data_IF_964077770037
#
_entry.id   IF_964077770037
#
_cell.length_a   1.000
_cell.length_b   1.000
_cell.length_c   1.000
_cell.angle_alpha   90.00
_cell.angle_beta   90.00
_cell.angle_gamma   90.00
#
_symmetry.space_group_name_H-M   'P 1'
#
loop_
_entity.id
_entity.type
_entity.pdbx_description
1 polymer ?
#
# COMPACT_ATOMS: atom_id res chain seq x y z
N UNK A 1 -19.38 -23.06 4.36
CA UNK A 1 -18.36 -22.66 3.46
C UNK A 1 -17.18 -21.65 4.37
N UNK A 2 -15.90 -22.64 4.32
CA UNK A 2 -15.10 -22.06 5.24
C UNK A 2 -14.78 -20.72 4.59
N UNK A 3 -14.27 -19.70 5.16
CA UNK A 3 -13.59 -18.35 4.67
C UNK A 3 -12.45 -17.99 5.25
N UNK A 4 -12.33 -17.00 5.14
CA UNK A 4 -10.57 -16.39 5.57
C UNK A 4 -11.44 -15.10 6.52
N UNK A 5 -11.23 -15.36 8.15
CA UNK A 5 -11.52 -14.46 8.93
C UNK A 5 -9.84 -14.31 9.59
N UNK A 6 -10.15 -12.82 10.58
CA UNK A 6 -9.16 -12.29 11.16
C UNK A 6 -8.54 -13.76 12.22
N UNK A 7 -7.39 -13.61 12.54
CA UNK A 7 -7.16 -14.91 13.05
C UNK A 7 -7.69 -16.44 13.36
N UNK A 8 -8.12 -17.03 12.03
CA UNK A 8 -8.53 -17.84 11.87
C UNK A 8 -7.30 -18.65 10.97
N UNK A 9 -7.21 -20.15 11.35
CA UNK A 9 -6.32 -21.34 10.75
C UNK A 9 -5.68 -20.58 9.39
N UNK A 10 -6.63 -20.11 8.28
CA UNK A 10 -6.73 -19.46 6.67
C UNK A 10 -5.51 -18.50 7.19
N UNK A 11 -6.11 -17.37 7.88
CA UNK A 11 -5.60 -16.22 7.88
C UNK A 11 -3.34 -16.79 8.12
N UNK A 12 -3.49 -17.24 9.24
CA UNK A 12 -2.43 -17.84 9.66
C UNK A 12 -1.24 -18.71 8.49
N UNK A 13 -2.17 -19.41 7.71
CA UNK A 13 -1.72 -20.22 6.64
C UNK A 13 -1.07 -19.07 5.62
N UNK A 14 -1.22 -18.21 5.31
CA UNK A 14 -0.84 -17.40 4.63
C UNK A 14 -0.26 -16.98 4.93
N UNK A 15 0.24 -16.45 6.01
CA UNK A 15 1.36 -15.87 6.67
C UNK A 15 2.35 -16.37 7.14
N UNK A 16 2.20 -17.31 7.08
CA UNK A 16 3.27 -18.93 7.27
C UNK A 16 3.97 -19.59 6.25
N UNK A 17 3.21 -19.21 5.14
CA UNK A 17 3.56 -19.36 3.47
C UNK A 17 4.63 -18.23 2.87
N UNK A 18 4.00 -17.12 3.38
CA UNK A 18 4.57 -15.79 3.47
C UNK A 18 5.93 -15.67 3.50
N UNK A 19 6.00 -15.95 5.11
CA UNK A 19 7.55 -16.03 5.85
C UNK A 19 8.84 -17.24 5.18
N UNK A 20 7.64 -18.59 4.91
CA UNK A 20 8.74 -19.49 4.46
C UNK A 20 9.46 -19.28 2.90
N UNK A 21 8.26 -18.75 2.03
CA UNK A 21 9.01 -17.83 0.69
C UNK A 21 10.41 -16.95 0.94
N UNK A 22 9.68 -16.36 2.03
CA UNK A 22 10.99 -15.29 2.67
C UNK A 22 11.76 -15.66 2.71
N UNK A 23 12.07 -16.83 3.65
CA UNK A 23 13.37 -17.56 4.06
C UNK A 23 13.78 -18.34 2.84
N UNK A 24 12.92 -18.81 2.03
CA UNK A 24 13.81 -19.51 1.30
C UNK A 24 14.39 -18.77 -0.29
N UNK A 25 13.62 -17.43 -0.32
CA UNK A 25 14.62 -16.66 -0.94
C UNK A 25 15.70 -16.09 -1.05
N UNK A 26 15.59 -15.54 0.49
CA UNK A 26 17.14 -14.92 0.91
C UNK A 26 18.11 -16.00 0.78
N UNK A 27 18.01 -17.53 1.68
CA UNK A 27 18.74 -18.63 1.19
C UNK A 27 19.32 -18.92 0.12
N UNK A 28 18.29 -18.51 -0.78
CA UNK A 28 18.72 -19.15 -2.42
C UNK A 28 19.35 -17.75 -2.76
N UNK A 29 19.73 -16.68 -2.76
CA UNK A 29 20.02 -15.46 -3.07
C UNK A 29 21.40 -14.99 -2.51
N UNK A 30 21.75 -15.57 -1.16
CA UNK A 30 22.78 -15.50 -0.43
C UNK A 30 24.33 -15.73 -1.36
N UNK A 31 24.20 -16.49 -1.98
CA UNK A 31 25.32 -17.47 -2.76
C UNK A 31 25.61 -16.82 -3.96
N UNK A 32 24.41 -15.90 -4.25
CA UNK A 32 24.36 -15.49 -6.13
C UNK A 32 25.23 -13.83 -5.73
N UNK A 33 25.81 -13.48 -7.13
CA UNK A 33 26.18 -12.15 -7.43
C UNK A 33 24.70 -11.45 -7.45
N UNK A 34 25.48 -9.73 -6.86
CA UNK A 34 24.56 -9.02 -7.40
C UNK A 34 23.68 -8.72 -8.26
N UNK A 35 24.81 -8.62 -9.46
CA UNK A 35 23.50 -8.88 -11.15
C UNK A 35 22.99 -10.25 -10.99
N UNK A 36 23.13 -10.88 -10.51
CA UNK A 36 21.59 -11.86 -10.26
C UNK A 36 20.59 -11.64 -9.26
N UNK A 37 20.99 -11.15 -7.58
CA UNK A 37 19.84 -10.93 -7.01
C UNK A 37 19.26 -9.55 -7.84
N UNK A 38 19.88 -8.32 -7.92
CA UNK A 38 19.25 -7.47 -9.19
C UNK A 38 17.97 -7.92 -9.97
N UNK A 39 18.32 -9.15 -11.24
CA UNK A 39 17.60 -9.75 -12.02
C UNK A 39 16.53 -10.39 -11.57
N UNK A 40 16.58 -10.90 -10.50
CA UNK A 40 15.70 -11.60 -9.58
C UNK A 40 14.75 -11.05 -9.34
N UNK A 41 15.16 -9.83 -8.37
CA UNK A 41 14.14 -8.67 -8.01
C UNK A 41 13.47 -8.08 -8.96
N UNK A 42 14.00 -7.86 -10.05
CA UNK A 42 13.53 -7.30 -11.00
C UNK A 42 12.55 -7.91 -11.90
N UNK A 43 12.32 -9.52 -12.05
CA UNK A 43 11.72 -10.69 -12.25
C UNK A 43 10.67 -10.44 -11.55
N UNK A 44 10.49 -10.50 -10.19
CA UNK A 44 9.48 -10.62 -9.27
C UNK A 44 8.59 -9.26 -9.16
N UNK A 45 9.37 -8.17 -9.75
CA UNK A 45 8.62 -7.25 -10.34
C UNK A 45 7.70 -7.23 -11.69
N UNK A 46 8.14 -7.48 -12.54
CA UNK A 46 7.62 -8.09 -13.55
C UNK A 46 6.99 -9.40 -13.37
N UNK A 47 6.85 -10.25 -12.92
CA UNK A 47 5.56 -11.18 -12.43
C UNK A 47 4.64 -10.45 -11.70
N UNK A 48 4.92 -9.88 -10.79
CA UNK A 48 3.52 -8.67 -9.95
C UNK A 48 2.93 -7.74 -11.10
N UNK A 49 3.31 -7.43 -12.10
CA UNK A 49 2.89 -6.68 -12.97
C UNK A 49 2.02 -7.38 -14.20
N UNK A 50 2.57 -8.18 -14.24
CA UNK A 50 1.53 -9.64 -14.84
C UNK A 50 0.55 -9.86 -14.60
N UNK A 51 0.32 -10.40 -13.33
CA UNK A 51 -0.43 -10.74 -12.25
C UNK A 51 -1.79 -9.97 -11.98
N UNK A 52 -0.48 -8.47 -11.69
CA UNK A 52 -2.02 -7.13 -11.95
C UNK A 52 -3.14 -7.15 -13.15
N UNK A 53 -2.44 -7.75 -14.37
CA UNK A 53 -2.91 -7.33 -15.19
C UNK A 53 -4.42 -8.64 -15.99
N UNK A 54 -3.68 -9.36 -15.43
CA UNK A 54 -4.34 -11.04 -15.69
C UNK A 54 -5.36 -10.87 -14.93
N UNK A 55 -5.49 -10.11 -13.87
CA UNK A 55 -6.32 -10.55 -12.29
C UNK A 55 -8.10 -10.23 -13.58
N UNK A 56 -8.11 -9.32 -14.91
CA UNK A 56 -9.01 -9.26 -15.33
C UNK A 56 -10.03 -10.48 -15.71
N UNK A 57 -9.12 -11.32 -15.93
CA UNK A 57 -9.49 -12.67 -16.47
C UNK A 57 -10.38 -13.91 -15.65
N UNK A 58 -10.37 -13.12 -14.17
CA UNK A 58 -10.53 -14.62 -13.21
C UNK A 58 -11.75 -13.60 -12.29
N UNK A 59 -12.72 -14.41 -11.89
CA UNK A 59 -13.79 -14.33 -10.64
C UNK A 59 -13.09 -13.44 -9.43
N UNK A 60 -14.12 -12.43 -9.14
CA UNK A 60 -14.82 -11.67 -9.67
C UNK A 60 -14.55 -10.44 -11.05
N UNK A 61 -13.52 -10.50 -10.56
CA UNK A 61 -13.38 -9.27 -11.88
C UNK A 61 -14.15 -9.47 -13.36
N UNK A 62 -14.64 -10.73 -13.71
CA UNK A 62 -15.00 -10.93 -14.63
C UNK A 62 -16.89 -10.31 -14.48
N UNK A 63 -17.20 -10.10 -13.55
CA UNK A 63 -18.88 -8.98 -13.22
C UNK A 63 -19.08 -7.75 -13.09
N UNK A 64 -17.21 -7.19 -13.77
CA UNK A 64 -16.76 -5.65 -13.54
C UNK A 64 -16.98 -5.47 -15.72
N UNK A 65 -18.20 -5.04 -15.67
CA UNK A 65 -18.39 -4.34 -17.45
C UNK A 65 -16.99 -3.24 -17.86
N UNK A 66 -16.35 -2.51 -16.65
CA UNK A 66 -15.69 -1.98 -17.42
C UNK A 66 -14.13 -2.49 -16.78
N UNK A 67 -13.90 -3.52 -16.75
CA UNK A 67 -12.61 -4.28 -16.27
C UNK A 67 -11.59 -3.95 -16.04
N UNK A 68 -11.10 -3.33 -17.37
CA UNK A 68 -10.20 -2.32 -17.42
C UNK A 68 -9.87 -1.51 -15.87
N UNK A 69 -10.84 -0.35 -15.34
CA UNK A 69 -10.44 0.15 -14.66
C UNK A 69 -10.02 -0.30 -13.11
N UNK A 70 -9.77 -1.93 -13.09
CA UNK A 70 -9.27 -2.26 -12.54
C UNK A 70 -7.62 -2.63 -12.47
N UNK A 71 -7.18 -2.60 -13.60
CA UNK A 71 -5.97 -2.63 -13.61
C UNK A 71 -4.96 -0.80 -14.16
N UNK A 72 -5.98 -0.04 -13.94
CA UNK A 72 -5.26 1.50 -13.46
C UNK A 72 -4.75 1.58 -11.86
N UNK A 73 -4.59 3.07 -11.92
CA UNK A 73 -4.07 3.96 -10.73
C UNK A 73 -5.46 3.56 -9.53
N UNK A 74 -6.14 2.00 -9.72
CA UNK A 74 -6.92 2.25 -9.03
C UNK A 74 -6.61 1.85 -6.83
N UNK A 75 -5.96 1.60 -6.54
CA UNK A 75 -5.45 1.91 -5.30
C UNK A 75 -3.88 1.93 -5.28
N UNK A 76 -3.61 2.04 -3.61
CA UNK A 76 -2.11 2.24 -3.54
C UNK A 76 -0.86 1.10 -3.83
N UNK A 77 -1.97 -0.18 -4.26
CA UNK A 77 -1.20 -1.23 -4.04
C UNK A 77 -0.95 -1.26 -6.17
N UNK A 78 -2.31 -1.13 -6.59
CA UNK A 78 -2.24 -0.77 -7.91
C UNK A 78 -0.65 -0.31 -8.67
N UNK A 79 -0.96 0.78 -7.93
CA UNK A 79 -0.16 2.23 -8.18
C UNK A 79 1.00 1.54 -7.92
N UNK A 80 1.76 1.38 -6.66
CA UNK A 80 2.73 0.49 -6.65
C UNK A 80 3.07 -0.34 -7.75
N UNK A 81 2.64 -1.37 -8.02
CA UNK A 81 2.54 -2.14 -9.44
C UNK A 81 3.08 -2.14 -10.41
N UNK A 82 1.87 -0.75 -10.82
CA UNK A 82 2.54 -0.16 -12.12
C UNK A 82 4.12 0.95 -11.87
N UNK A 83 4.44 1.88 -10.91
CA UNK A 83 4.91 2.55 -11.06
C UNK A 83 6.35 1.40 -10.36
N UNK A 84 6.27 0.40 -9.55
CA UNK A 84 8.14 0.04 -9.77
C UNK A 84 8.70 -0.68 -10.40
N UNK A 85 8.35 -0.84 -11.95
CA UNK A 85 9.36 -1.21 -12.62
C UNK A 85 10.18 0.22 -13.46
N UNK A 86 9.34 1.07 -12.88
CA UNK A 86 10.31 2.49 -13.61
C UNK A 86 11.32 2.73 -12.01
N UNK A 87 10.65 2.85 -10.73
CA UNK A 87 11.35 3.51 -9.83
C UNK A 87 12.51 2.23 -8.90
N UNK A 88 12.56 1.10 -9.73
CA UNK A 88 13.68 -0.05 -9.40
C UNK A 88 14.83 0.56 -9.86
N UNK A 89 14.26 1.48 -10.88
CA UNK A 89 16.06 1.91 -12.10
C UNK A 89 16.01 3.32 -11.77
N UNK A 90 14.99 4.21 -10.76
CA UNK A 90 15.29 5.36 -10.40
C UNK A 90 16.39 6.02 -9.53
N UNK A 91 17.09 6.82 -9.79
CA UNK A 91 18.33 6.96 -9.30
C UNK A 91 18.37 8.11 -7.71
N UNK A 92 16.90 8.73 -7.68
CA UNK A 92 16.62 9.56 -6.65
C UNK A 92 16.25 8.51 -5.54
N UNK A 93 16.64 9.27 -4.65
CA UNK A 93 16.70 8.39 -3.35
C UNK A 93 15.44 8.27 -2.74
N UNK A 94 14.51 9.34 -2.58
CA UNK A 94 13.44 10.25 -2.18
C UNK A 94 12.57 8.78 -2.83
N UNK A 95 12.10 8.67 -4.25
CA UNK A 95 11.24 7.95 -5.01
C UNK A 95 11.50 6.38 -5.12
N UNK A 96 12.80 5.94 -4.03
CA UNK A 96 13.55 4.39 -3.72
C UNK A 96 12.74 4.57 -2.11
N UNK A 97 12.84 5.06 -1.51
CA UNK A 97 12.51 5.42 -0.25
C UNK A 97 11.38 5.28 -0.43
N UNK A 98 10.33 6.37 -1.01
CA UNK A 98 8.98 5.15 -1.26
C UNK A 98 8.49 4.26 -2.04
N UNK A 99 9.09 3.66 -2.91
CA UNK A 99 9.07 2.69 -3.31
C UNK A 99 9.28 1.20 -1.91
N UNK A 100 10.38 1.23 -0.92
CA UNK A 100 10.64 0.53 0.02
C UNK A 100 9.83 0.43 1.29
N UNK A 101 9.20 2.14 1.53
CA UNK A 101 8.31 2.32 2.71
C UNK A 101 7.07 1.92 2.17
N UNK A 102 6.58 1.91 1.20
CA UNK A 102 5.13 1.80 0.87
C UNK A 102 4.83 0.22 0.31
N UNK A 103 6.02 -0.52 -0.49
CA UNK A 103 5.84 -1.47 -0.88
C UNK A 103 5.83 -2.62 0.59
N UNK A 104 6.87 -2.31 1.67
CA UNK A 104 6.83 -3.16 2.82
C UNK A 104 5.45 -2.55 3.30
N UNK A 105 5.17 -1.62 3.19
CA UNK A 105 3.69 -1.27 4.40
C UNK A 105 2.62 -1.82 3.77
N UNK A 106 2.80 -1.59 2.52
CA UNK A 106 1.25 -2.31 1.67
C UNK A 106 1.02 -3.56 1.41
N UNK A 107 2.58 -4.22 1.09
CA UNK A 107 2.51 -5.86 1.75
C UNK A 107 2.29 -6.48 2.69
N UNK A 108 2.56 -5.75 3.71
CA UNK A 108 1.98 -6.21 5.48
C UNK A 108 1.12 -6.11 6.10
N UNK A 109 0.78 -4.73 6.42
CA UNK A 109 -0.88 -4.26 6.34
C UNK A 109 -1.36 -4.91 5.62
N UNK A 110 -1.96 -5.45 4.51
CA UNK A 110 -2.68 -6.03 3.41
C UNK A 110 -2.57 -7.56 3.92
N UNK A 111 -1.70 -8.13 4.90
CA UNK A 111 -1.78 -9.91 5.41
C UNK A 111 -2.30 -9.22 6.53
N UNK A 112 -1.65 -8.45 7.54
CA UNK A 112 -2.63 -8.02 8.85
C UNK A 112 -3.94 -7.45 8.97
N UNK A 113 -4.69 -7.20 7.75
CA UNK A 113 -5.65 -6.56 7.37
C UNK A 113 -6.24 -6.86 5.79
N UNK A 114 -6.57 -8.34 5.58
CA UNK A 114 -7.05 -8.43 4.58
C UNK A 114 -7.88 -8.38 4.03
N UNK A 115 -8.69 -6.86 3.81
CA UNK A 115 -10.26 -6.09 3.85
C UNK A 115 -10.76 -6.82 2.48
N UNK A 116 -10.14 -6.75 1.52
CA UNK A 116 -10.36 -7.33 0.42
C UNK A 116 -10.86 -8.92 0.22
N UNK A 117 -9.46 -9.46 0.76
CA UNK A 117 -10.08 -10.91 0.78
C UNK A 117 -11.00 -11.85 1.30
N UNK A 118 -11.53 -10.54 2.28
CA UNK A 118 -12.40 -11.10 3.74
C UNK A 118 -13.73 -10.50 3.33
N UNK A 119 -13.78 -9.72 2.19
CA UNK A 119 -14.68 -8.91 1.65
C UNK A 119 -15.97 -9.73 1.08
N UNK A 120 -17.08 -9.41 1.42
CA UNK A 120 -18.39 -10.45 0.56
C UNK A 120 -18.59 -9.55 -0.81
N UNK A 121 -18.42 -8.04 -1.05
CA UNK A 121 -18.39 -7.05 -1.86
C UNK A 121 -17.57 -6.95 -2.48
N UNK A 122 -17.35 -6.88 -3.87
CA UNK A 122 -16.49 -6.85 -4.69
C UNK A 122 -16.81 -5.20 -5.34
N UNK A 123 -16.09 -4.57 -5.90
CA UNK A 123 -15.94 -3.43 -6.87
C UNK A 123 -17.12 -2.45 -5.67
N UNK A 124 -17.10 -2.34 -4.53
CA UNK A 124 -18.15 -1.47 -3.81
C UNK A 124 -19.53 -1.68 -3.66
N UNK A 125 -20.18 -2.34 -4.88
CA UNK A 125 -21.62 -2.65 -4.99
C UNK A 125 -21.74 -4.21 -5.25
N UNK A 126 -20.72 -4.58 -6.17
CA UNK A 126 -20.77 -6.40 -6.43
C UNK A 126 -20.65 -7.16 -5.44
N UNK A 127 -22.31 -7.77 -4.84
CA UNK A 127 -21.98 -8.90 -3.60
C UNK A 127 -21.81 -10.16 -4.31
N UNK A 128 -20.29 -10.72 -3.59
CA UNK A 128 -20.09 -11.65 -4.37
C UNK A 128 -19.85 -13.04 -3.26
N UNK A 129 -20.62 -12.49 -2.22
CA UNK A 129 -20.86 -13.57 -0.92
C UNK A 129 -19.55 -14.72 -0.55
N UNK A 130 -19.79 -15.11 0.98
CA UNK A 130 -18.46 -16.03 1.17
C UNK A 130 -17.25 -16.14 0.21
N UNK A 131 -16.21 -15.86 0.38
CA UNK A 131 -15.09 -16.18 0.00
C UNK A 131 -14.37 -17.12 0.16
N UNK A 132 -14.19 -18.29 -0.51
CA UNK A 132 -13.57 -19.56 -0.34
C UNK A 132 -12.09 -19.32 -0.24
N UNK A 133 -10.97 -19.85 1.04
CA UNK A 133 -9.98 -19.40 1.01
C UNK A 133 -9.17 -19.75 -0.18
N UNK A 134 -8.85 -20.89 -0.66
CA UNK A 134 -8.57 -21.46 -1.85
C UNK A 134 -9.41 -21.00 -3.24
N UNK A 135 -9.87 -19.44 -3.04
CA UNK A 135 -10.49 -18.80 -4.27
C UNK A 135 -9.21 -18.25 -5.05
N UNK A 136 -9.30 -18.46 -6.30
CA UNK A 136 -7.97 -18.15 -7.35
C UNK A 136 -7.70 -16.26 -7.23
N UNK A 137 -8.49 -15.40 -6.90
CA UNK A 137 -8.58 -14.67 -6.53
C UNK A 137 -7.62 -13.74 -4.86
N UNK A 138 -8.32 -15.08 -4.10
CA UNK A 138 -7.47 -14.77 -2.96
C UNK A 138 -6.05 -15.52 -2.99
N UNK A 139 -5.69 -16.15 -3.15
CA UNK A 139 -4.08 -16.67 -3.47
C UNK A 139 -3.48 -15.53 -4.57
N UNK A 140 -4.05 -15.34 -5.57
CA UNK A 140 -3.70 -13.94 -6.19
C UNK A 140 -3.13 -12.58 -5.55
N UNK A 141 -4.41 -12.06 -5.00
CA UNK A 141 -4.45 -10.93 -3.52
C UNK A 141 -3.21 -11.42 -2.66
N UNK A 142 -2.96 -12.41 -1.94
CA UNK A 142 -1.81 -12.80 -1.38
C UNK A 142 -0.75 -12.70 -1.60
N UNK A 143 -0.40 -13.23 -2.95
CA UNK A 143 0.73 -13.55 -3.64
C UNK A 143 1.58 -12.10 -4.49
N UNK A 144 0.64 -11.51 -5.14
CA UNK A 144 0.33 -9.74 -5.61
C UNK A 144 1.13 -8.91 -4.69
N UNK A 145 0.63 -9.22 -2.92
CA UNK A 145 1.00 -8.08 -2.02
C UNK A 145 2.23 -8.78 -1.43
N UNK A 146 2.20 -10.11 -1.40
CA UNK A 146 3.80 -11.11 -0.87
C UNK A 146 5.28 -10.18 -1.80
N UNK A 147 4.87 -10.29 -2.85
CA UNK A 147 5.68 -9.67 -3.75
C UNK A 147 5.69 -8.34 -3.58
N UNK A 148 4.61 -7.49 -3.72
CA UNK A 148 5.06 -5.87 -2.71
C UNK A 148 5.91 -5.86 -1.63
N UNK A 149 6.14 -6.38 -0.94
CA UNK A 149 6.40 -7.10 0.54
C UNK A 149 8.15 -7.07 -0.13
N UNK A 150 8.17 -8.34 -0.77
CA UNK A 150 9.70 -9.16 -0.94
C UNK A 150 10.43 -7.84 -1.99
N UNK A 151 10.04 -7.91 -2.64
CA UNK A 151 10.88 -6.77 -3.98
C UNK A 151 11.53 -5.49 -2.81
N UNK A 152 11.11 -4.99 -1.68
CA UNK A 152 11.50 -4.22 -1.15
C UNK A 152 12.27 -4.49 0.03
N UNK A 153 11.85 -5.70 0.72
CA UNK A 153 12.71 -6.36 1.59
C UNK A 153 13.76 -7.03 1.16
N UNK A 154 14.04 -7.38 0.17
CA UNK A 154 15.06 -8.04 -0.49
C UNK A 154 16.21 -6.79 -0.82
N UNK A 155 15.70 -5.56 -1.85
CA UNK A 155 16.32 -4.54 -1.59
C UNK A 155 16.94 -4.06 -0.55
N UNK A 156 16.29 -4.10 0.47
CA UNK A 156 16.88 -3.75 1.73
C UNK A 156 18.01 -4.82 2.28
N UNK A 157 17.51 -6.08 2.63
CA UNK A 157 18.34 -7.17 3.47
C UNK A 157 19.83 -7.24 2.40
N UNK A 158 19.82 -7.20 0.59
CA UNK A 158 21.02 -6.75 0.46
C UNK A 158 21.72 -5.44 -0.13
N UNK A 159 21.18 -4.41 0.50
CA UNK A 159 21.98 -3.27 0.69
C UNK A 159 21.87 -2.80 -0.62
N UNK A 160 21.02 -2.64 -1.85
CA UNK A 160 20.88 -2.21 -2.57
C UNK A 160 20.28 -0.77 -2.54
N UNK A 161 19.69 -0.55 -1.61
CA UNK A 161 18.90 0.96 -1.13
C UNK A 161 18.81 0.92 0.42
N UNK A 162 19.43 2.03 0.87
CA UNK A 162 19.28 2.22 2.24
C UNK A 162 18.64 3.39 2.90
N UNK A 163 17.64 3.30 3.44
CA UNK A 163 16.31 4.43 4.03
C UNK A 163 16.93 5.65 4.96
N UNK A 164 16.87 6.74 5.00
CA UNK A 164 17.14 7.44 6.28
C UNK A 164 15.98 8.16 6.60
N UNK A 165 15.67 8.57 7.94
CA UNK A 165 15.29 9.08 8.31
C UNK A 165 15.64 10.59 8.36
N UNK A 166 16.71 11.60 7.63
CA UNK A 166 16.87 12.63 7.45
C UNK A 166 15.44 12.69 5.70
N UNK A 167 15.11 11.64 5.08
CA UNK A 167 14.27 11.63 4.20
C UNK A 167 12.95 10.88 4.76
N UNK A 168 12.75 10.31 5.91
CA UNK A 168 11.61 10.04 6.29
C UNK A 168 10.36 10.24 6.12
N UNK A 169 10.59 12.00 6.09
CA UNK A 169 9.08 12.82 5.87
C UNK A 169 8.80 12.75 4.88
N UNK A 170 9.26 12.68 4.04
CA UNK A 170 8.94 13.03 2.22
C UNK A 170 8.11 11.31 2.02
N UNK A 171 8.17 10.27 2.45
CA UNK A 171 7.31 9.07 2.48
C UNK A 171 5.43 9.39 2.33
N UNK A 172 5.16 10.14 3.41
CA UNK A 172 3.92 10.49 3.40
C UNK A 172 3.63 12.22 2.32
N UNK A 173 4.22 12.68 1.96
CA UNK A 173 3.67 13.44 1.01
C UNK A 173 3.99 12.79 0.13
N UNK A 174 4.58 12.17 -0.59
CA UNK A 174 4.78 11.26 -1.54
C UNK A 174 3.60 9.97 -1.68
N UNK A 175 3.21 9.70 -0.44
CA UNK A 175 1.72 8.98 -0.61
C UNK A 175 0.85 9.80 -0.94
N UNK A 176 0.49 11.20 -0.29
CA UNK A 176 -0.37 12.19 -0.76
C UNK A 176 -0.08 12.31 -2.31
N UNK A 177 0.56 12.16 -3.19
CA UNK A 177 1.04 12.51 -4.03
C UNK A 177 0.52 11.25 -5.16
N UNK A 178 0.40 10.28 -4.63
CA UNK A 178 -0.26 8.65 -5.43
C UNK A 178 -1.98 8.61 -4.79
N UNK A 179 -1.81 9.16 -3.61
CA UNK A 179 -3.72 9.48 -3.70
C UNK A 179 -4.13 10.73 -4.89
N UNK A 180 -3.88 11.84 -5.16
CA UNK A 180 -4.05 12.55 -6.01
C UNK A 180 -4.06 11.93 -7.58
N UNK A 181 -2.70 11.17 -7.70
CA UNK A 181 -2.55 10.41 -8.89
C UNK A 181 -4.57 9.25 -9.26
N UNK A 182 -4.18 8.99 -8.03
CA UNK A 182 -5.57 7.83 -7.71
C UNK A 182 -6.88 8.99 -7.99
N UNK A 183 -7.30 10.16 -7.55
CA UNK A 183 -8.10 10.56 -7.50
C UNK A 183 -8.54 11.00 -8.88
N UNK A 184 -7.21 11.45 -9.68
CA UNK A 184 -7.10 12.12 -11.24
C UNK A 184 -7.79 10.82 -12.30
N UNK A 185 -7.30 9.44 -12.11
CA UNK A 185 -7.84 8.33 -12.59
C UNK A 185 -9.14 8.02 -12.22
N UNK A 186 -9.35 8.09 -10.92
CA UNK A 186 -11.09 8.33 -10.97
C UNK A 186 -11.82 8.94 -11.70
N UNK A 187 -11.44 10.68 -11.48
CA UNK A 187 -11.94 11.43 -12.55
C UNK A 187 -12.22 11.09 -14.31
N UNK A 188 -10.81 10.41 -14.39
CA UNK A 188 -10.90 10.25 -16.52
C UNK A 188 -11.08 9.07 -16.53
N UNK A 189 -11.34 7.79 -15.79
CA UNK A 189 -12.43 6.91 -15.93
C UNK A 189 -13.82 7.17 -15.76
N UNK A 190 -14.71 7.95 -14.76
CA UNK A 190 -15.66 8.45 -14.88
C UNK A 190 -16.25 9.71 -16.20
N UNK A 191 -15.41 10.12 -16.32
CA UNK A 191 -15.41 11.40 -17.93
C UNK A 191 -15.30 10.04 -19.24
N UNK A 192 -14.63 9.18 -19.19
CA UNK A 192 -15.08 8.30 -19.91
C UNK A 192 -15.95 7.58 -19.91
N UNK A 193 -17.12 7.44 -19.07
CA UNK A 193 -18.27 6.50 -19.05
C UNK A 193 -17.99 5.73 -18.29
N UNK A 194 -17.00 5.05 -18.00
CA UNK A 194 -16.91 3.57 -17.34
C UNK A 194 -17.11 3.65 -16.09
N UNK A 195 -17.57 4.77 -15.46
CA UNK A 195 -18.01 4.44 -13.76
C UNK A 195 -18.98 5.54 -14.00
N UNK A 196 -20.46 5.79 -13.02
CA UNK A 196 -21.88 6.26 -12.98
C UNK A 196 -20.97 7.70 -12.74
N UNK A 197 -21.36 8.73 -13.05
CA UNK A 197 -20.92 10.37 -12.54
C UNK A 197 -21.80 10.05 -11.12
N UNK A 198 -23.23 9.81 -11.16
CA UNK A 198 -23.72 9.86 -9.98
C UNK A 198 -23.10 9.01 -8.90
N UNK A 199 -21.92 8.42 -8.80
CA UNK A 199 -21.86 7.17 -7.62
C UNK A 199 -20.06 8.37 -7.24
N UNK A 200 -19.56 9.14 -7.99
CA UNK A 200 -18.54 9.97 -7.97
C UNK A 200 -19.21 10.49 -6.51
N UNK A 201 -18.20 10.41 -6.11
CA UNK A 201 -17.72 10.83 -4.68
C UNK A 201 -18.12 10.39 -3.31
N UNK A 202 -19.11 9.36 -3.81
CA UNK A 202 -19.95 8.54 -2.60
C UNK A 202 -18.77 7.39 -2.18
N UNK A 203 -18.77 7.38 -0.87
CA UNK A 203 -17.62 6.50 -0.37
C UNK A 203 -18.04 5.09 -0.42
N UNK A 204 -19.37 4.85 -0.27
CA UNK A 204 -20.21 3.58 -0.40
C UNK A 204 -20.04 2.56 -1.52
N UNK A 205 -19.79 3.58 -2.69
CA UNK A 205 -19.63 3.17 -4.11
C UNK A 205 -18.22 2.31 -4.67
N UNK A 206 -17.58 3.05 -5.44
CA UNK A 206 -15.91 2.86 -5.97
C UNK A 206 -15.27 4.29 -5.18
N UNK A 207 -14.91 3.63 -4.14
CA UNK A 207 -13.94 4.33 -3.09
C UNK A 207 -12.60 4.16 -3.39
N UNK A 208 -11.74 4.19 -4.58
CA UNK A 208 -10.46 3.68 -4.22
C UNK A 208 -9.70 4.07 -3.33
N UNK A 209 -8.57 3.49 -2.73
CA UNK A 209 -7.84 4.06 -1.17
C UNK A 209 -8.74 4.93 -0.48
N UNK A 210 -9.75 4.84 -0.24
CA UNK A 210 -10.43 5.54 0.94
C UNK A 210 -10.60 7.23 0.28
N UNK A 211 -10.56 7.48 -0.88
CA UNK A 211 -9.96 8.71 -1.58
C UNK A 211 -11.66 9.56 -1.37
N UNK A 212 -12.35 9.32 -0.48
CA UNK A 212 -13.92 9.75 -0.72
C UNK A 212 -14.35 10.09 0.90
N UNK A 213 -13.30 9.48 1.71
CA UNK A 213 -13.75 9.03 2.81
C UNK A 213 -14.13 7.81 3.14
N UNK A 214 -13.74 7.13 4.79
CA UNK A 214 -14.38 5.70 5.01
C UNK A 214 -15.75 5.46 4.35
N UNK A 215 -15.89 4.09 4.28
CA UNK A 215 -16.88 3.32 3.93
C UNK A 215 -17.45 3.15 5.11
N UNK A 216 -18.88 3.14 5.39
CA UNK A 216 -19.94 2.62 6.48
C UNK A 216 -19.92 1.76 7.24
N UNK A 217 -19.43 0.64 6.48
CA UNK A 217 -18.78 -0.38 6.86
C UNK A 217 -17.85 -0.92 7.67
N UNK A 218 -16.72 0.37 7.26
CA UNK A 218 -15.54 0.26 8.34
C UNK A 218 -15.60 1.14 9.72
N UNK A 219 -16.46 1.58 9.57
CA UNK A 219 -16.84 2.30 11.21
C UNK A 219 -16.12 2.23 12.12
N UNK A 220 -15.09 1.21 12.39
CA UNK A 220 -13.96 1.21 13.74
C UNK A 220 -12.81 2.01 12.46
N UNK A 221 -13.10 1.55 11.41
CA UNK A 221 -10.99 1.81 10.70
C UNK A 221 -11.80 3.58 10.29
N UNK A 222 -12.72 3.84 10.55
CA UNK A 222 -12.70 5.38 9.69
C UNK A 222 -13.13 6.04 10.81
N UNK A 223 -13.65 5.28 12.08
CA UNK A 223 -13.22 6.48 13.50
C UNK A 223 -11.56 6.59 13.39
N UNK A 224 -11.03 6.00 13.57
CA UNK A 224 -9.55 6.08 13.40
C UNK A 224 -8.88 6.89 12.64
N UNK A 225 -9.18 6.68 11.19
CA UNK A 225 -8.55 7.45 10.02
C UNK A 225 -9.30 9.04 10.36
N UNK A 226 -10.72 9.34 11.24
CA UNK A 226 -11.63 10.34 11.20
C UNK A 226 -10.80 11.49 12.38
N UNK A 227 -10.16 10.64 13.63
CA UNK A 227 -9.57 11.46 14.71
C UNK A 227 -9.15 12.50 13.85
N UNK A 228 -8.27 13.01 13.20
CA UNK A 228 -7.46 13.84 12.84
C UNK A 228 -8.26 14.79 11.74
N UNK A 229 -9.29 14.63 11.18
CA UNK A 229 -10.30 15.16 9.96
C UNK A 229 -11.07 16.42 10.36
N UNK A 230 -10.77 17.86 10.32
CA UNK A 230 -11.98 18.55 10.79
C UNK A 230 -12.92 18.54 10.18
N UNK A 231 -13.85 18.58 10.92
CA UNK A 231 -15.50 18.47 10.72
C UNK A 231 -15.91 19.61 9.38
N UNK A 232 -15.36 20.62 9.09
CA UNK A 232 -15.40 21.42 8.08
C UNK A 232 -14.98 20.54 6.45
N UNK A 233 -13.82 19.27 6.87
CA UNK A 233 -13.96 18.86 5.06
C UNK A 233 -14.44 17.60 5.14
N UNK A 234 -15.77 17.27 5.64
CA UNK A 234 -17.30 16.45 5.74
C UNK A 234 -18.12 17.52 4.78
N UNK A 235 -18.42 17.02 3.63
CA UNK A 235 -19.48 17.55 2.63
C UNK A 235 -20.84 16.90 2.70
N UNK A 236 -21.89 17.43 2.36
CA UNK A 236 -23.02 16.45 1.54
C UNK A 236 -23.67 16.76 0.24
N UNK A 237 -23.59 15.90 -0.96
CA UNK A 237 -23.56 15.80 -1.90
C UNK A 237 -24.87 16.54 -2.29
N UNK A 238 -25.05 17.89 -3.04
CA UNK A 238 -26.00 18.88 -3.25
C UNK A 238 -27.26 18.33 -3.73
N UNK A 239 -26.97 16.93 -4.52
CA UNK A 239 -27.92 15.90 -5.03
C UNK A 239 -28.42 14.76 -4.74
N UNK A 240 -27.64 14.39 -4.02
CA UNK A 240 -27.56 12.60 -3.98
C UNK A 240 -27.81 13.14 -2.05
N UNK A 241 -27.46 13.71 -1.45
CA UNK A 241 -27.68 13.90 0.16
C UNK A 241 -26.64 12.78 0.76
N UNK A 242 -25.61 12.16 0.04
CA UNK A 242 -24.45 10.92 0.89
C UNK A 242 -23.43 12.21 1.36
N UNK A 243 -23.10 12.06 2.51
CA UNK A 243 -21.91 12.00 3.07
C UNK A 243 -20.25 12.01 2.56
N UNK A 244 -19.64 12.75 2.51
CA UNK A 244 -17.91 12.36 1.82
C UNK A 244 -17.34 13.78 2.52
N UNK A 245 -15.76 13.19 2.07
CA UNK A 245 -14.93 14.03 2.41
C UNK A 245 -13.80 14.76 1.38
N UNK A 246 -13.78 15.88 1.37
CA UNK A 246 -13.06 16.56 0.24
C UNK A 246 -12.04 15.99 -0.19
N UNK A 247 -11.65 15.60 -1.68
CA UNK A 247 -10.67 13.92 -1.33
C UNK A 247 -9.43 14.55 -1.76
N UNK A 248 -9.18 13.48 -1.27
CA UNK A 248 -7.39 13.46 -0.63
C UNK A 248 -6.88 14.26 0.02
N UNK A 249 -7.44 16.25 0.57
CA UNK A 249 -7.15 16.53 1.19
C UNK A 249 -7.20 15.86 2.79
N UNK A 250 -8.76 15.80 2.75
CA UNK A 250 -9.02 14.85 4.29
C UNK A 250 -7.66 14.02 4.39
N UNK A 251 -7.13 13.42 3.49
CA UNK A 251 -5.86 12.62 3.71
C UNK A 251 -5.24 13.16 4.03
N UNK A 252 -4.67 14.40 4.01
CA UNK A 252 -3.11 14.62 4.54
C UNK A 252 -2.74 14.71 6.00
N UNK A 253 -3.69 15.19 7.15
CA UNK A 253 -3.23 14.31 8.47
C UNK A 253 -2.92 13.24 8.83
N UNK A 254 -3.78 12.16 8.38
CA UNK A 254 -3.80 10.77 8.48
C UNK A 254 -2.46 10.54 8.10
N UNK A 255 -2.46 10.91 6.63
CA UNK A 255 -0.89 10.17 6.26
C UNK A 255 0.26 10.85 6.77
N UNK A 256 0.48 12.03 7.33
CA UNK A 256 1.60 12.34 7.78
C UNK A 256 1.59 12.01 9.32
N UNK A 257 0.23 11.39 10.25
CA UNK A 257 0.70 10.99 10.90
C UNK A 257 1.21 9.62 11.35
N UNK A 258 -0.03 8.65 10.25
CA UNK A 258 -0.05 7.08 9.91
C UNK A 258 1.32 6.90 9.30
N UNK A 259 1.77 7.68 8.50
CA UNK A 259 2.35 7.13 7.53
C UNK A 259 3.89 7.49 7.88
N UNK A 260 3.66 8.99 8.80
CA UNK A 260 4.90 9.09 9.61
C UNK A 260 5.31 8.40 10.62
N UNK A 261 4.49 7.63 11.29
CA UNK A 261 4.80 6.42 11.93
C UNK A 261 5.56 5.39 11.70
N UNK A 262 4.76 5.05 10.70
CA UNK A 262 5.31 4.07 9.44
C UNK A 262 6.72 4.39 8.95
N UNK A 263 6.93 5.02 8.88
CA UNK A 263 8.27 5.79 7.93
C UNK A 263 9.36 5.80 9.17
N UNK A 264 8.48 6.11 10.09
CA UNK A 264 10.11 6.23 11.51
C UNK A 264 10.02 4.57 11.88
N UNK A 265 9.14 4.21 12.07
CA UNK A 265 9.41 2.17 12.42
C UNK A 265 10.23 1.98 11.79
N UNK A 266 10.04 1.68 9.95
CA UNK A 266 11.14 1.10 9.12
C UNK A 266 12.52 1.84 9.31
N UNK A 267 12.60 3.23 9.56
CA UNK A 267 13.83 3.71 10.10
C UNK A 267 14.27 2.98 11.31
N UNK A 268 13.72 3.10 12.29
CA UNK A 268 14.45 2.67 13.71
C UNK A 268 14.78 0.91 13.27
N UNK A 269 14.05 0.23 11.97
CA UNK A 269 14.49 -0.89 12.07
C UNK A 269 15.85 -1.35 11.11
N UNK A 270 15.48 -0.39 9.82
CA UNK A 270 16.54 -0.10 8.75
C UNK A 270 17.95 0.43 9.09
N UNK A 271 17.54 1.70 9.53
CA UNK A 271 18.33 2.89 9.87
C UNK A 271 18.67 3.20 11.41
N UNK A 272 19.20 2.80 12.21
CA UNK A 272 18.74 2.45 13.50
C UNK A 272 19.62 3.96 14.17
N UNK A 273 20.76 3.53 13.86
CA UNK A 273 21.88 4.28 14.37
C UNK A 273 21.79 5.36 13.81
N UNK A 274 21.18 6.37 12.74
CA UNK A 274 21.14 7.31 12.64
C UNK A 274 20.02 7.81 13.30
N UNK A 275 18.93 6.77 12.98
CA UNK A 275 17.36 7.34 14.02
C UNK A 275 17.77 7.63 14.63
N UNK A 276 18.26 7.25 15.97
CA UNK A 276 18.71 7.20 17.50
C UNK A 276 19.49 8.81 17.44
N UNK A 277 20.30 8.98 16.86
CA UNK A 277 20.87 9.99 16.45
C UNK A 277 20.78 11.68 16.56
N UNK A 278 19.43 11.12 15.64
CA UNK A 278 18.35 12.25 15.19
C UNK A 278 17.90 12.86 16.76
N UNK A 279 16.90 11.49 17.08
CA UNK A 279 16.34 11.47 18.20
C UNK A 279 16.70 12.26 19.38
N UNK A 280 18.13 12.05 19.85
CA UNK A 280 19.30 12.69 20.20
C UNK A 280 19.14 14.22 20.37
N UNK A 281 19.46 14.19 19.08
CA UNK A 281 19.86 15.97 18.39
C UNK A 281 18.02 16.58 18.56
N UNK A 282 17.08 15.71 18.61
CA UNK A 282 15.53 16.80 19.04
C UNK A 282 15.55 16.88 20.32
N UNK A 283 16.39 16.07 20.83
CA UNK A 283 15.96 16.43 22.91
C UNK A 283 17.22 17.66 23.39
N UNK A 284 18.29 17.29 22.85
CA UNK A 284 19.42 17.45 23.50
C UNK A 284 19.37 19.59 22.00
N UNK A 285 19.42 20.37 23.00
CA UNK A 285 19.58 21.94 22.77
C UNK A 285 21.01 22.10 22.19
N UNK A 286 22.16 21.56 22.57
CA UNK A 286 23.28 21.09 22.35
C UNK A 286 23.53 20.87 20.81
N UNK A 287 24.48 21.41 19.81
CA UNK A 287 25.26 20.59 18.71
C UNK A 287 25.36 19.56 18.82
N UNK A 288 25.55 18.14 18.79
CA UNK A 288 25.92 17.19 19.06
C UNK A 288 27.28 17.18 17.58
N UNK A 289 28.55 17.62 17.86
CA UNK A 289 29.65 17.67 17.42
C UNK A 289 29.65 16.36 16.47
N UNK A 290 30.18 16.26 15.16
CA UNK A 290 30.34 14.91 14.17
C UNK A 290 31.36 13.88 14.71
N UNK A 291 32.12 13.57 15.55
CA UNK A 291 33.00 13.01 16.57
C UNK A 291 32.65 11.96 17.44
N UNK A 292 31.15 12.37 18.16
CA UNK A 292 30.60 11.07 19.02
C UNK A 292 29.96 10.53 17.90
N UNK A 293 29.88 10.53 16.52
CA UNK A 293 29.42 9.53 15.63
C UNK A 293 29.95 8.59 15.12
N UNK A 294 31.06 8.24 15.60
CA UNK A 294 31.90 7.08 14.98
C UNK A 294 32.51 5.92 16.66
N UNK A 295 31.57 6.65 17.40
CA UNK A 295 31.86 5.52 18.84
C UNK A 295 30.67 5.07 19.24
N UNK A 296 29.39 4.95 18.18
CA UNK A 296 28.01 4.31 18.22
C UNK A 296 28.24 3.51 17.47
#
# INVERSE_FOLDING_TARGET
MEQIQLFNFYYFLYIAIAVLFTIISVKFLDHKTDKFRRRFIFSLIMINLIIHFLKVVIYPYTLVDHVWTKVTFENICASSVLLFPFLYFVKNKTLKDYMIMVGIASGVITFVVPLDAMSSIFNGSISIGPRAPFLLENIRFYFAHYLLFLIPFLMMHYKMHEISIRRAYRAPFMLILIFLIIFINELVITALGWVPKEHLFDPNRRNPSFIFGPKEQFSGLGMIAGIFVPSFLMLTHPVYEFTFYVPVIWLILPTIVYGGLIAFVLCLIYDKEDTLLFLKQLVSSKPIKSEESQKI
#
